data_IF_359005694480
#
_entry.id   IF_359005694480
#
_cell.length_a   1.000
_cell.length_b   1.000
_cell.length_c   1.000
_cell.angle_alpha   90.00
_cell.angle_beta   90.00
_cell.angle_gamma   90.00
#
_symmetry.space_group_name_H-M   'P 1'
#
loop_
_entity.id
_entity.type
_entity.pdbx_description
1 polymer ?
#
# COMPACT_ATOMS: atom_id res chain seq x y z
N UNK A 1 -1.52 -10.83 -4.42
CA UNK A 1 -1.46 -9.78 -3.60
C UNK A 1 -1.15 -8.44 -4.85
N UNK A 2 -1.55 -7.59 -4.68
CA UNK A 2 -1.13 -6.32 -5.34
C UNK A 2 -1.15 -5.07 -4.27
N UNK A 3 0.37 -4.44 -4.36
CA UNK A 3 0.46 -2.79 -3.88
C UNK A 3 0.52 -2.17 -5.28
N UNK A 4 0.15 -1.11 -4.93
CA UNK A 4 -0.07 0.04 -5.58
C UNK A 4 0.69 1.03 -4.88
N UNK A 5 2.61 1.53 -4.59
CA UNK A 5 3.40 1.91 -3.91
C UNK A 5 3.33 3.63 -4.70
N UNK A 6 3.23 4.53 -3.80
CA UNK A 6 2.86 5.71 -4.40
C UNK A 6 4.12 6.83 -3.55
N UNK A 7 4.91 7.35 -3.33
CA UNK A 7 6.14 8.24 -3.26
C UNK A 7 5.72 9.30 -2.84
N UNK A 8 5.68 10.19 -1.48
CA UNK A 8 4.40 10.88 -1.85
C UNK A 8 5.28 12.26 -0.18
N UNK A 9 5.08 13.06 -0.39
CA UNK A 9 5.69 14.00 0.60
C UNK A 9 4.94 13.74 1.27
N UNK A 10 3.24 13.76 1.61
CA UNK A 10 2.59 13.87 2.75
C UNK A 10 1.39 12.95 2.04
N UNK A 11 0.51 12.23 3.30
CA UNK A 11 -0.05 11.80 2.79
C UNK A 11 -1.72 11.41 4.26
N UNK A 12 -2.65 11.77 3.92
CA UNK A 12 -3.45 11.63 5.49
C UNK A 12 -5.01 10.91 4.69
N UNK A 13 -5.39 9.50 5.92
CA UNK A 13 -7.13 8.99 5.25
C UNK A 13 -7.78 9.87 6.40
N UNK A 14 -8.95 9.70 5.89
CA UNK A 14 -10.30 10.61 6.96
C UNK A 14 -11.13 9.28 6.33
N UNK A 15 -11.88 9.27 7.85
CA UNK A 15 -12.97 8.77 8.03
C UNK A 15 -14.28 9.20 8.35
N UNK A 16 -15.61 9.41 7.58
CA UNK A 16 -16.26 10.39 8.31
C UNK A 16 -15.67 11.76 9.29
N UNK A 17 -14.99 12.56 8.11
CA UNK A 17 -14.39 13.51 8.57
C UNK A 17 -13.41 14.00 9.69
N UNK A 18 -13.02 12.46 10.16
CA UNK A 18 -12.14 12.37 11.14
C UNK A 18 -10.80 11.89 10.85
N UNK A 19 -9.19 12.23 10.82
CA UNK A 19 -8.31 11.61 10.52
C UNK A 19 -7.84 10.63 11.19
N UNK A 20 -7.34 9.33 10.53
CA UNK A 20 -6.94 7.89 11.11
C UNK A 20 -6.04 7.62 11.10
N UNK A 21 -5.40 8.32 9.72
CA UNK A 21 -3.53 8.03 10.33
C UNK A 21 -2.95 9.48 8.92
N UNK A 22 -1.84 9.96 9.28
CA UNK A 22 -1.16 10.79 8.75
C UNK A 22 0.02 10.36 8.62
N UNK A 23 0.90 10.84 7.61
CA UNK A 23 2.49 10.61 7.49
C UNK A 23 2.68 11.49 6.82
N UNK A 24 4.18 12.38 6.52
CA UNK A 24 5.24 13.30 6.06
C UNK A 24 5.70 12.71 4.98
N UNK A 25 6.84 12.69 4.83
CA UNK A 25 7.21 11.81 3.43
C UNK A 25 7.59 10.15 3.36
N UNK A 26 7.50 9.52 2.46
CA UNK A 26 7.37 8.27 2.73
C UNK A 26 6.26 7.86 1.16
N UNK A 27 5.66 6.18 1.80
CA UNK A 27 5.09 5.93 0.90
C UNK A 27 3.35 5.78 0.97
N UNK A 28 2.22 6.29 0.42
CA UNK A 28 0.67 5.84 0.84
C UNK A 28 0.99 4.44 -0.08
N UNK A 29 0.60 3.18 0.24
CA UNK A 29 0.41 1.94 -0.43
C UNK A 29 -0.96 1.29 -0.58
N UNK A 30 -1.78 1.32 -1.25
CA UNK A 30 -2.96 0.42 -2.20
C UNK A 30 -2.46 -0.64 -1.56
N UNK A 31 -3.29 -1.25 -1.01
CA UNK A 31 -2.99 -3.00 -0.76
C UNK A 31 -4.33 -3.68 -1.38
N UNK A 32 -4.29 -4.73 -2.37
CA UNK A 32 -5.30 -5.75 -2.85
C UNK A 32 -4.38 -6.92 -2.48
N UNK A 33 -5.81 -7.94 -1.94
CA UNK A 33 -5.54 -9.26 -1.29
C UNK A 33 -6.44 -10.39 -2.22
N UNK A 34 -6.23 -10.92 -2.41
CA UNK A 34 -6.52 -12.32 -3.71
C UNK A 34 -7.36 -13.09 -2.75
N UNK A 35 -8.03 -14.20 -3.15
CA UNK A 35 -8.29 -15.80 -2.74
C UNK A 35 -7.61 -16.22 -2.07
N UNK A 36 -6.03 -16.22 -3.09
CA UNK A 36 -5.09 -16.99 -2.60
C UNK A 36 -3.63 -16.66 -2.53
N UNK A 37 -3.72 -15.40 -1.49
CA UNK A 37 -2.70 -15.38 -0.98
C UNK A 37 -2.46 -15.83 0.84
N UNK A 38 -1.50 -15.59 0.55
CA UNK A 38 -0.85 -16.09 2.24
C UNK A 38 0.14 -15.34 2.84
N UNK A 39 0.85 -15.80 4.00
CA UNK A 39 1.05 -14.79 4.94
C UNK A 39 2.99 -15.39 4.13
N UNK A 40 3.09 -16.04 3.69
CA UNK A 40 4.31 -16.23 2.85
C UNK A 40 4.23 -14.95 1.51
N UNK A 41 3.44 -15.44 0.66
CA UNK A 41 3.32 -13.74 0.37
C UNK A 41 3.09 -12.66 0.26
N UNK A 42 2.64 -12.25 1.47
CA UNK A 42 2.82 -11.17 2.17
C UNK A 42 4.01 -10.92 2.69
N UNK A 43 4.78 -11.81 3.26
CA UNK A 43 6.17 -11.08 3.72
C UNK A 43 7.13 -11.01 2.93
N UNK A 44 7.24 -11.52 1.71
CA UNK A 44 7.68 -11.51 0.62
C UNK A 44 7.48 -9.52 -0.61
N UNK A 45 6.15 -9.53 -0.28
CA UNK A 45 5.16 -7.93 -0.62
C UNK A 45 5.93 -6.83 0.27
N UNK A 46 6.19 -7.58 1.15
CA UNK A 46 6.50 -6.21 2.21
C UNK A 46 7.97 -6.08 1.91
N UNK A 47 9.01 -7.22 2.06
CA UNK A 47 10.58 -7.31 1.66
C UNK A 47 10.51 -6.37 1.06
N UNK A 48 9.80 -6.54 -0.40
CA UNK A 48 10.30 -5.46 -1.50
C UNK A 48 9.96 -4.03 -1.39
N UNK A 49 8.58 -4.10 -0.90
CA UNK A 49 8.11 -2.90 -0.58
C UNK A 49 8.74 -1.93 -0.25
N UNK A 50 9.28 -2.34 1.02
CA UNK A 50 10.21 -1.65 2.34
C UNK A 50 11.74 -1.20 1.69
N UNK A 51 12.09 -2.93 0.98
CA UNK A 51 13.35 -2.88 0.07
C UNK A 51 13.65 -1.16 -1.33
N UNK A 52 12.58 -1.44 -1.70
CA UNK A 52 12.32 -0.23 -2.87
C UNK A 52 13.45 0.48 -2.66
N UNK A 53 14.40 1.10 -3.75
CA UNK A 53 15.13 2.55 -3.76
C UNK A 53 14.48 3.03 -5.10
N UNK A 54 13.37 3.94 -4.71
CA UNK A 54 13.17 5.23 -5.07
C UNK A 54 13.05 6.33 -4.45
N UNK A 55 13.76 6.62 -3.62
CA UNK A 55 13.97 8.34 -3.04
C UNK A 55 15.23 8.50 -3.74
N UNK A 56 15.34 9.95 -4.25
CA UNK A 56 16.45 10.18 -5.13
C UNK A 56 17.71 10.53 -3.31
N UNK A 57 19.12 10.00 -4.21
CA UNK A 57 20.13 10.59 -3.45
C UNK A 57 20.83 11.85 -3.74
N UNK A 58 21.74 12.85 -3.15
CA UNK A 58 22.33 13.35 -3.35
C UNK A 58 22.94 13.70 -4.90
N UNK A 59 22.97 12.97 -5.38
CA UNK A 59 23.30 13.13 -7.20
C UNK A 59 21.55 13.31 -7.67
N UNK A 60 20.84 13.48 -7.34
CA UNK A 60 19.38 13.02 -7.40
C UNK A 60 19.12 11.97 -8.17
N UNK A 61 19.46 10.70 -8.01
CA UNK A 61 19.46 9.87 -8.65
C UNK A 61 19.07 8.67 -8.07
N UNK A 62 17.82 8.07 -8.26
CA UNK A 62 16.91 6.86 -7.71
C UNK A 62 17.67 6.36 -7.18
N UNK A 63 17.86 6.09 -6.16
CA UNK A 63 18.68 5.10 -5.07
C UNK A 63 18.55 4.87 -3.59
N UNK A 64 18.02 5.81 -3.29
CA UNK A 64 17.65 5.58 -1.86
C UNK A 64 16.51 4.54 -1.26
N UNK A 65 16.47 3.67 -0.18
CA UNK A 65 15.42 3.09 0.38
C UNK A 65 14.76 3.99 1.45
N UNK A 66 13.20 3.57 1.75
CA UNK A 66 12.59 4.20 2.25
C UNK A 66 13.32 4.74 4.24
N UNK A 67 14.25 3.34 4.43
CA UNK A 67 14.87 3.65 5.61
C UNK A 67 15.65 4.77 5.20
N UNK A 68 16.63 4.36 4.52
CA UNK A 68 17.99 5.70 4.65
C UNK A 68 17.18 7.47 4.19
N UNK A 69 16.11 7.58 3.95
CA UNK A 69 15.37 8.78 4.42
C UNK A 69 14.15 9.13 5.55
N UNK A 70 14.56 7.92 6.23
CA UNK A 70 13.72 8.04 7.79
C UNK A 70 12.04 8.11 6.85
N UNK A 71 11.80 7.35 5.83
CA UNK A 71 10.40 7.29 5.19
C UNK A 71 9.43 6.92 5.96
N UNK A 72 7.88 7.04 5.92
CA UNK A 72 6.93 6.47 6.68
C UNK A 72 5.97 5.86 5.87
N UNK A 73 5.13 4.85 6.35
CA UNK A 73 3.62 4.22 5.50
C UNK A 73 2.99 4.56 6.50
N UNK A 74 1.85 4.73 4.95
CA UNK A 74 -0.16 4.50 5.13
C UNK A 74 -0.48 3.55 4.29
N UNK A 75 -0.87 2.93 4.94
CA UNK A 75 -1.46 1.67 4.52
C UNK A 75 -3.00 1.51 3.98
N UNK A 76 -3.36 1.28 2.61
CA UNK A 76 -4.79 1.27 2.53
C UNK A 76 -5.25 0.12 2.14
N UNK A 77 -6.00 -0.24 2.58
CA UNK A 77 -7.10 -1.71 1.73
C UNK A 77 -7.72 -1.30 0.64
N UNK A 78 -7.55 -1.46 -0.44
CA UNK A 78 -8.05 -1.32 -2.05
C UNK A 78 -8.36 -2.62 -2.28
N UNK A 79 -9.49 -3.21 -2.19
CA UNK A 79 -9.86 -4.77 -2.67
C UNK A 79 -9.99 -4.57 -4.38
N UNK A 80 -11.04 -3.48 -5.17
CA UNK A 80 -10.92 -2.94 -6.09
C UNK A 80 -9.36 -3.17 -7.27
N UNK A 81 -8.60 -3.02 -6.62
CA UNK A 81 -7.04 -3.64 -7.65
C UNK A 81 -7.24 -5.18 -7.62
N UNK A 82 -8.37 -5.87 -7.67
CA UNK A 82 -8.81 -6.87 -8.73
C UNK A 82 -9.76 -6.98 -9.37
N UNK A 83 -10.11 -5.98 -10.04
CA UNK A 83 -11.09 -5.64 -10.57
C UNK A 83 -10.92 -6.67 -12.05
N UNK A 84 -12.04 -6.94 -12.18
CA UNK A 84 -11.99 -7.77 -13.93
C UNK A 84 -12.86 -6.48 -14.52
N UNK A 85 -12.49 -6.26 -15.73
CA UNK A 85 -13.16 -5.21 -16.59
C UNK A 85 -13.33 -5.67 -18.05
N UNK A 86 -13.64 -6.91 -18.13
CA UNK A 86 -13.45 -8.18 -19.53
C UNK A 86 -14.81 -7.57 -19.58
N UNK A 87 -15.93 -7.88 -19.44
CA UNK A 87 -17.19 -7.67 -19.57
C UNK A 87 -17.77 -7.21 -19.56
N UNK A 88 -18.02 -5.76 -20.18
CA UNK A 88 -18.81 -4.43 -20.31
C UNK A 88 -18.24 -3.86 -19.54
N UNK A 89 -19.08 -2.74 -19.04
CA UNK A 89 -18.47 -1.07 -18.40
C UNK A 89 -18.90 -1.28 -16.31
N UNK A 90 -19.26 -3.20 -15.72
CA UNK A 90 -19.31 -2.87 -15.02
C UNK A 90 -18.50 -3.97 -14.21
N UNK A 91 -16.98 -3.47 -12.95
CA UNK A 91 -16.60 -4.04 -13.01
C UNK A 91 -16.64 -5.42 -12.28
N UNK A 92 -16.13 -6.60 -12.54
CA UNK A 92 -16.20 -7.72 -11.26
C UNK A 92 -15.32 -7.98 -10.47
N UNK A 93 -15.25 -8.29 -9.30
CA UNK A 93 -14.48 -8.29 -7.85
C UNK A 93 -14.71 -9.77 -7.46
N UNK A 94 -14.86 -10.69 -8.35
CA UNK A 94 -14.56 -12.14 -7.48
C UNK A 94 -13.70 -12.88 -7.41
N UNK A 95 -12.58 -11.96 -7.85
CA UNK A 95 -10.97 -12.29 -7.79
C UNK A 95 -10.56 -12.19 -6.27
N UNK A 96 -11.07 -10.42 -5.90
CA UNK A 96 -10.52 -10.13 -4.78
C UNK A 96 -10.80 -11.33 -3.61
N UNK A 97 -10.12 -11.06 -2.38
CA UNK A 97 -9.66 -12.09 -1.06
C UNK A 97 -11.47 -11.66 -0.35
N UNK A 98 -11.90 -12.94 0.01
CA UNK A 98 -13.24 -12.69 1.03
C UNK A 98 -12.84 -11.97 1.84
N UNK A 99 -13.96 -11.15 2.56
CA UNK A 99 -13.89 -9.18 3.57
C UNK A 99 -13.06 -10.27 4.07
N UNK A 100 -13.69 -11.47 4.87
CA UNK A 100 -12.90 -11.69 6.72
C UNK A 100 -11.58 -12.14 6.37
N UNK A 101 -10.75 -13.07 5.27
CA UNK A 101 -9.68 -13.50 5.02
C UNK A 101 -8.92 -12.21 4.49
N UNK A 102 -9.58 -11.01 3.87
CA UNK A 102 -8.22 -9.85 3.54
C UNK A 102 -8.31 -8.99 4.54
N UNK A 103 -9.31 -9.09 5.68
CA UNK A 103 -9.04 -7.83 6.28
C UNK A 103 -7.67 -8.60 7.43
N UNK A 104 -7.86 -9.73 7.37
CA UNK A 104 -6.91 -10.62 8.37
C UNK A 104 -5.49 -10.28 8.01
N UNK A 105 -5.08 -10.30 6.33
CA UNK A 105 -4.14 -10.40 5.72
C UNK A 105 -4.33 -8.73 5.95
N UNK A 106 -4.81 -7.92 6.04
CA UNK A 106 -4.72 -6.48 6.20
C UNK A 106 -3.75 -6.06 7.14
N UNK A 107 -4.45 -6.68 8.24
CA UNK A 107 -4.22 -6.40 9.78
C UNK A 107 -2.74 -7.19 10.05
N UNK A 108 -1.98 -8.48 9.53
CA UNK A 108 -0.97 -9.01 9.32
C UNK A 108 0.03 -8.04 8.68
N UNK A 109 -0.14 -7.65 7.66
CA UNK A 109 0.84 -6.90 6.54
C UNK A 109 1.16 -5.39 7.38
N UNK A 110 0.16 -5.13 8.11
CA UNK A 110 0.59 -3.41 9.42
C UNK A 110 1.61 -4.24 10.69
N UNK A 111 1.04 -5.23 10.77
CA UNK A 111 1.72 -6.05 12.15
C UNK A 111 3.52 -5.81 11.54
N UNK A 112 3.74 -6.39 10.28
CA UNK A 112 4.90 -6.78 10.19
C UNK A 112 6.01 -5.62 9.50
N UNK A 113 4.51 -4.47 9.04
CA UNK A 113 5.57 -3.11 8.54
C UNK A 113 5.84 -2.79 9.85
N UNK A 114 4.94 -2.54 10.87
CA UNK A 114 5.28 -1.63 12.17
C UNK A 114 6.50 -2.39 13.12
N UNK A 115 7.08 -3.88 12.61
CA UNK A 115 8.30 -4.11 12.77
C UNK A 115 9.53 -3.67 12.51
N UNK A 116 9.15 -2.88 11.62
CA UNK A 116 10.28 -2.26 10.72
C UNK A 116 10.53 -1.03 10.29
N UNK A 117 9.49 -0.51 10.73
CA UNK A 117 9.38 1.00 10.25
C UNK A 117 8.87 1.83 10.89
N UNK A 118 9.36 2.93 11.34
CA UNK A 118 9.11 3.24 12.72
C UNK A 118 7.39 4.02 13.09
N UNK A 119 7.27 4.87 12.02
CA UNK A 119 5.69 5.36 11.70
C UNK A 119 5.33 4.50 10.53
N UNK A 120 4.46 3.80 10.96
CA UNK A 120 2.89 2.82 9.93
C UNK A 120 2.11 3.37 10.68
N UNK A 121 1.39 4.07 9.88
CA UNK A 121 -0.31 4.70 9.50
C UNK A 121 -1.01 3.80 8.88
N UNK A 122 -2.19 3.86 9.06
CA UNK A 122 -3.35 2.80 8.27
C UNK A 122 -4.92 3.68 8.42
N UNK A 123 -5.35 3.35 7.59
CA UNK A 123 -6.64 2.76 7.00
C UNK A 123 -7.71 2.10 7.96
N UNK A 124 -9.22 2.20 7.27
CA UNK A 124 -9.82 1.51 8.49
C UNK A 124 -10.32 0.75 7.07
N UNK A 125 -10.31 -0.54 7.15
CA UNK A 125 -10.94 -1.71 6.48
C UNK A 125 -12.26 -1.86 5.96
N UNK A 126 -12.95 -2.06 4.53
CA UNK A 126 -14.13 -1.46 4.44
C UNK A 126 -14.78 -0.39 4.66
N UNK A 127 -13.96 1.07 5.38
CA UNK A 127 -15.17 2.04 5.51
C UNK A 127 -14.69 3.09 4.24
N UNK A 128 -16.11 4.05 4.11
CA UNK A 128 -15.57 4.94 3.06
C UNK A 128 -14.26 6.07 3.21
N UNK A 129 -13.20 5.95 2.84
CA UNK A 129 -12.23 6.35 2.76
C UNK A 129 -11.97 7.47 2.15
N UNK A 130 -11.31 8.70 3.29
CA UNK A 130 -11.04 10.04 1.81
C UNK A 130 -9.28 9.84 2.34
N UNK A 131 -8.58 9.59 0.73
CA UNK A 131 -7.55 9.46 0.94
C UNK A 131 -7.16 10.28 0.20
N UNK A 132 -5.97 11.70 0.80
CA UNK A 132 -5.39 12.79 0.32
C UNK A 132 -3.83 12.27 0.10
N UNK A 133 -3.19 13.02 -0.90
CA UNK A 133 -1.39 12.99 -0.89
C UNK A 133 -0.84 13.76 -2.10
N UNK A 134 0.16 14.07 -1.88
CA UNK A 134 1.27 14.99 -2.78
C UNK A 134 2.20 13.80 -3.27
N UNK A 135 1.43 13.49 -4.50
CA UNK A 135 2.55 12.51 -5.00
C UNK A 135 3.85 12.92 -5.63
N UNK A 136 5.26 12.64 -5.06
CA UNK A 136 6.39 13.32 -5.50
C UNK A 136 6.85 12.23 -6.85
N UNK A 137 6.79 13.59 -7.54
CA UNK A 137 7.76 13.11 -9.24
C UNK A 137 6.66 13.05 -10.15
N UNK A 138 5.65 12.73 -10.38
CA UNK A 138 5.17 11.90 -9.56
C UNK A 138 5.82 10.39 -10.18
N UNK A 139 5.64 9.71 -8.50
CA UNK A 139 6.28 8.08 -8.83
C UNK A 139 5.65 7.09 -8.17
N UNK A 140 5.21 6.37 -8.94
CA UNK A 140 4.07 5.04 -8.77
C UNK A 140 4.45 3.80 -9.40
N UNK A 141 4.19 2.57 -8.44
CA UNK A 141 5.24 1.66 -8.61
C UNK A 141 3.89 0.57 -8.24
N UNK A 142 3.82 -0.62 -9.17
CA UNK A 142 2.89 -1.85 -9.03
C UNK A 142 3.69 -2.95 -9.03
N UNK A 143 3.14 -3.39 -7.33
CA UNK A 143 4.14 -4.37 -7.31
C UNK A 143 3.12 -5.65 -7.33
N UNK A 144 3.01 -6.76 -8.26
CA UNK A 144 2.19 -8.22 -7.96
C UNK A 144 2.78 -9.52 -7.61
N UNK A 145 2.46 -9.95 -6.99
CA UNK A 145 3.14 -11.09 -6.35
C UNK A 145 3.63 -12.41 -7.30
N UNK A 146 2.33 -12.73 -8.35
CA UNK A 146 2.68 -13.23 -9.42
C UNK A 146 4.02 -13.19 -10.31
N UNK A 147 4.55 -11.83 -10.22
CA UNK A 147 5.51 -11.49 -10.83
C UNK A 147 7.23 -11.09 -10.09
N UNK A 148 6.71 -11.35 -8.82
CA UNK A 148 7.71 -11.52 -7.89
C UNK A 148 8.62 -12.79 -7.89
#
# INVERSE_FOLDING_TARGET
MRFVVQRVTESEVKVDGEVLGKIGKGFMVLIGVSNSDTKEIADKMIKKMIGLRIFEDENGKTNLSLDAVGGELLLISQFTLYANCKKGNRPSFIEAGAPDMASEMYEYIIAKCKEQVPVVERGQFGADMKVSLVNDGPFKIILDSDHL
#
